data_IF_458882057318
#
_entry.id   IF_458882057318
#
_cell.length_a   1.000
_cell.length_b   1.000
_cell.length_c   1.000
_cell.angle_alpha   90.00
_cell.angle_beta   90.00
_cell.angle_gamma   90.00
#
_symmetry.space_group_name_H-M   'P 1'
#
loop_
_entity.id
_entity.type
_entity.pdbx_description
1 polymer ?
#
# COMPACT_ATOMS: atom_id res chain seq x y z
N UNK A 1 6.47 -28.40 38.09
CA UNK A 1 6.16 -28.26 39.36
C UNK A 1 4.61 -27.81 39.70
N UNK A 2 3.96 -28.70 40.01
CA UNK A 2 2.31 -29.32 40.27
C UNK A 2 1.76 -28.15 40.68
N UNK A 3 0.58 -27.49 39.75
CA UNK A 3 -0.54 -26.97 40.15
C UNK A 3 -1.32 -27.63 40.55
N UNK A 4 -1.52 -27.71 42.32
CA UNK A 4 -2.87 -28.43 42.37
C UNK A 4 -4.13 -27.25 42.71
N UNK A 5 -5.37 -27.63 41.82
CA UNK A 5 -6.49 -27.41 41.66
C UNK A 5 -6.89 -26.92 43.00
N UNK A 6 -7.14 -25.76 43.13
CA UNK A 6 -7.89 -24.82 44.37
C UNK A 6 -9.33 -25.15 44.82
N UNK A 7 -10.13 -26.07 44.03
CA UNK A 7 -11.48 -26.39 43.93
C UNK A 7 -11.20 -27.47 45.23
N UNK A 8 -10.81 -27.80 46.13
CA UNK A 8 -10.82 -28.86 46.89
C UNK A 8 -11.12 -28.43 48.24
N UNK A 9 -11.26 -26.71 48.44
CA UNK A 9 -11.26 -26.09 49.68
C UNK A 9 -12.52 -25.89 49.68
N UNK A 10 -13.83 -25.75 48.70
CA UNK A 10 -15.07 -25.33 49.10
C UNK A 10 -15.79 -26.89 48.84
N UNK A 11 -15.53 -27.73 48.84
CA UNK A 11 -15.93 -29.14 48.90
C UNK A 11 -15.74 -29.23 50.21
N UNK A 12 -14.77 -29.14 50.82
CA UNK A 12 -14.03 -29.59 51.76
C UNK A 12 -14.88 -28.86 53.19
N UNK A 13 -15.35 -27.32 53.08
CA UNK A 13 -15.93 -27.16 54.37
C UNK A 13 -17.60 -27.70 53.91
N UNK A 14 -18.23 -27.50 52.99
CA UNK A 14 -19.37 -28.37 52.99
C UNK A 14 -19.79 -29.95 53.47
N UNK A 15 -18.81 -30.08 53.30
CA UNK A 15 -18.86 -31.84 53.95
C UNK A 15 -18.56 -32.09 55.49
N UNK A 16 -17.74 -30.79 55.82
CA UNK A 16 -17.31 -30.87 57.25
C UNK A 16 -18.92 -30.21 57.66
N UNK A 17 -19.26 -29.39 57.41
CA UNK A 17 -21.13 -28.94 58.22
C UNK A 17 -21.74 -30.24 57.61
N UNK A 18 -21.78 -30.88 57.10
CA UNK A 18 -23.19 -31.93 56.91
C UNK A 18 -22.74 -33.10 57.78
N UNK A 19 -20.86 -33.28 58.01
CA UNK A 19 -20.60 -34.14 58.76
C UNK A 19 -20.65 -34.19 60.31
N UNK A 20 -20.54 -33.02 60.49
CA UNK A 20 -21.04 -32.52 61.97
C UNK A 20 -22.64 -32.72 62.17
N UNK A 21 -23.74 -31.97 61.55
CA UNK A 21 -24.49 -31.94 61.48
C UNK A 21 -25.52 -33.52 61.70
N UNK A 22 -24.62 -34.65 60.87
CA UNK A 22 -25.20 -35.74 61.00
C UNK A 22 -24.98 -36.85 62.59
N UNK A 23 -23.59 -36.17 62.89
CA UNK A 23 -23.19 -36.31 64.24
C UNK A 23 -24.34 -36.14 64.90
N UNK A 24 -24.82 -34.83 65.34
CA UNK A 24 -25.45 -33.82 66.16
C UNK A 24 -26.65 -34.54 65.95
N UNK A 25 -27.59 -35.01 65.11
CA UNK A 25 -28.78 -35.50 64.83
C UNK A 25 -28.21 -37.23 65.25
N UNK A 26 -27.47 -37.99 65.20
CA UNK A 26 -27.09 -39.02 65.84
C UNK A 26 -27.34 -39.11 67.40
N UNK A 27 -26.40 -38.25 67.43
CA UNK A 27 -26.31 -38.04 69.43
C UNK A 27 -27.93 -37.80 69.89
N UNK A 28 -28.72 -37.12 69.47
CA UNK A 28 -29.80 -36.01 70.02
C UNK A 28 -31.04 -37.33 70.30
N UNK A 29 -30.89 -38.72 69.29
CA UNK A 29 -31.77 -39.37 69.32
C UNK A 29 -33.31 -39.18 69.14
N UNK A 30 -33.86 -37.55 68.63
CA UNK A 30 -35.42 -36.74 68.58
C UNK A 30 -34.62 -36.61 67.07
N UNK A 31 -36.01 -36.84 65.80
CA UNK A 31 -36.07 -35.65 64.72
C UNK A 31 -36.97 -34.41 65.07
N UNK A 32 -36.43 -33.75 65.71
CA UNK A 32 -37.40 -32.47 65.88
C UNK A 32 -37.38 -31.26 64.69
N UNK A 33 -38.11 -30.73 64.30
CA UNK A 33 -38.67 -30.03 63.44
C UNK A 33 -37.76 -28.91 62.51
N UNK A 34 -37.19 -28.39 63.94
CA UNK A 34 -36.30 -26.79 64.48
C UNK A 34 -34.76 -27.43 63.77
N UNK A 35 -34.62 -28.41 63.80
CA UNK A 35 -32.94 -28.90 63.67
C UNK A 35 -32.93 -29.34 61.57
N UNK A 36 -34.16 -29.73 61.32
CA UNK A 36 -34.22 -30.30 59.82
C UNK A 36 -33.78 -28.43 59.17
N UNK A 37 -34.33 -27.59 60.11
CA UNK A 37 -34.96 -26.30 59.47
C UNK A 37 -33.25 -25.36 59.41
N UNK A 38 -32.51 -25.59 60.58
CA UNK A 38 -31.16 -24.74 60.79
C UNK A 38 -30.36 -25.81 59.95
N UNK A 39 -30.35 -27.10 59.57
CA UNK A 39 -29.12 -27.65 58.62
C UNK A 39 -29.72 -27.18 57.08
N UNK A 40 -31.23 -27.40 56.85
CA UNK A 40 -31.65 -26.81 55.32
C UNK A 40 -31.00 -25.06 55.28
N UNK A 41 -30.78 -24.39 56.02
CA UNK A 41 -30.74 -22.90 56.31
C UNK A 41 -29.07 -23.05 55.91
N UNK A 42 -28.10 -23.67 56.77
CA UNK A 42 -26.45 -23.86 56.67
C UNK A 42 -26.59 -23.52 55.02
N UNK A 43 -27.17 -25.36 54.84
CA UNK A 43 -27.01 -25.55 53.28
C UNK A 43 -27.45 -24.46 52.21
N UNK A 44 -28.70 -23.91 52.23
CA UNK A 44 -28.38 -22.29 51.46
C UNK A 44 -27.95 -21.29 51.44
N UNK A 45 -27.42 -21.16 52.75
CA UNK A 45 -26.27 -20.13 53.11
C UNK A 45 -24.64 -20.09 52.64
N UNK A 46 -24.49 -21.18 52.48
CA UNK A 46 -23.24 -22.44 51.91
C UNK A 46 -23.31 -22.50 50.63
N UNK A 47 -24.60 -22.35 50.01
CA UNK A 47 -24.40 -22.46 49.06
C UNK A 47 -24.67 -20.98 48.12
N UNK A 48 -25.14 -19.98 48.62
CA UNK A 48 -25.19 -18.58 48.71
C UNK A 48 -24.28 -17.95 48.57
N UNK A 49 -23.46 -18.47 49.53
CA UNK A 49 -21.62 -17.97 49.80
C UNK A 49 -20.56 -18.13 48.89
N UNK A 50 -20.94 -19.76 48.74
CA UNK A 50 -20.14 -20.37 47.44
C UNK A 50 -19.94 -19.90 45.91
N UNK A 51 -21.94 -19.43 45.62
CA UNK A 51 -21.97 -18.92 44.27
C UNK A 51 -21.89 -17.75 43.89
N UNK A 52 -21.24 -17.09 45.06
CA UNK A 52 -20.65 -15.56 44.67
C UNK A 52 -19.39 -15.62 44.67
N UNK A 53 -18.32 -16.34 44.57
CA UNK A 53 -17.16 -16.60 43.79
C UNK A 53 -17.02 -16.95 42.52
N UNK A 54 -17.79 -17.48 41.47
CA UNK A 54 -17.68 -16.87 40.32
C UNK A 54 -17.59 -15.55 39.66
N UNK A 55 -16.28 -15.03 40.00
CA UNK A 55 -16.04 -14.38 39.24
C UNK A 55 -15.74 -14.91 37.81
N UNK A 56 -16.22 -14.45 36.70
CA UNK A 56 -15.99 -14.67 35.26
C UNK A 56 -14.62 -14.76 34.93
N UNK A 57 -14.00 -15.91 34.41
CA UNK A 57 -12.74 -15.88 34.03
C UNK A 57 -11.80 -14.25 33.34
N UNK A 58 -11.42 -13.61 34.30
CA UNK A 58 -10.83 -12.75 34.23
C UNK A 58 -9.62 -13.24 32.82
N UNK A 59 -9.69 -12.71 31.62
CA UNK A 59 -9.16 -12.53 30.24
C UNK A 59 -7.28 -12.71 30.65
N UNK A 60 -6.99 -13.86 30.24
CA UNK A 60 -5.00 -14.55 30.71
C UNK A 60 -4.57 -13.41 30.27
N UNK A 61 -4.02 -12.86 31.44
CA UNK A 61 -3.11 -11.74 30.81
C UNK A 61 -1.77 -12.16 29.64
N UNK A 62 -1.52 -13.29 29.71
CA UNK A 62 -0.59 -13.70 28.90
C UNK A 62 -1.81 -13.39 27.55
N UNK A 63 -2.90 -13.93 27.23
CA UNK A 63 -3.82 -13.53 25.93
C UNK A 63 -3.52 -12.24 25.70
N UNK A 64 -3.52 -11.45 26.44
CA UNK A 64 -3.42 -10.37 25.93
C UNK A 64 -2.21 -9.14 25.72
N UNK A 65 -1.05 -10.15 26.43
CA UNK A 65 0.21 -9.27 25.97
C UNK A 65 0.83 -9.85 25.04
N UNK A 66 0.26 -11.06 24.35
CA UNK A 66 0.84 -11.98 23.16
C UNK A 66 -0.17 -10.90 22.06
N UNK A 67 -1.30 -10.53 22.02
CA UNK A 67 -2.08 -9.76 21.20
C UNK A 67 -1.87 -8.73 20.98
N UNK A 68 -0.81 -7.90 22.36
CA UNK A 68 -0.46 -6.77 21.96
C UNK A 68 1.18 -6.64 21.13
N UNK A 69 2.13 -7.72 21.67
CA UNK A 69 2.81 -8.22 20.67
C UNK A 69 3.08 -8.39 19.36
N UNK A 70 1.66 -9.29 18.93
CA UNK A 70 1.57 -9.32 17.64
C UNK A 70 1.13 -8.24 16.45
N UNK A 71 0.36 -7.66 17.68
CA UNK A 71 -0.30 -5.78 16.79
C UNK A 71 1.23 -5.15 16.90
N UNK A 72 1.95 -5.11 17.59
CA UNK A 72 3.01 -4.17 17.53
C UNK A 72 4.17 -4.45 16.34
N UNK A 73 4.54 -5.92 16.16
CA UNK A 73 4.89 -6.42 15.49
C UNK A 73 4.26 -6.49 14.01
N UNK A 74 3.10 -6.97 13.81
CA UNK A 74 2.47 -6.54 12.49
C UNK A 74 2.73 -4.69 12.38
N UNK A 75 2.43 -3.69 13.13
CA UNK A 75 2.52 -2.50 12.49
C UNK A 75 4.30 -2.10 12.48
N UNK A 76 5.44 -2.96 12.81
CA UNK A 76 6.57 -2.60 12.75
C UNK A 76 7.06 -3.05 11.14
N UNK A 77 6.31 -4.18 10.50
CA UNK A 77 6.51 -4.74 9.32
C UNK A 77 5.57 -4.20 8.49
N UNK A 78 4.85 -3.25 8.61
CA UNK A 78 4.07 -2.71 7.57
C UNK A 78 5.28 -1.32 6.91
N UNK A 79 5.09 -1.56 4.95
CA UNK A 79 5.92 -0.92 4.32
C UNK A 79 5.72 0.95 4.70
N UNK A 80 4.10 0.49 4.52
CA UNK A 80 3.50 1.96 4.83
C UNK A 80 3.59 2.92 5.52
N UNK A 81 3.50 4.07 6.00
CA UNK A 81 3.69 5.16 7.44
C UNK A 81 2.38 5.09 7.92
N UNK A 82 1.96 4.53 9.01
CA UNK A 82 1.30 4.15 9.83
C UNK A 82 0.78 5.02 11.13
N UNK A 83 -0.22 5.76 11.66
CA UNK A 83 -0.20 6.31 12.47
C UNK A 83 -1.72 6.31 13.38
N UNK A 84 -1.29 6.07 15.03
CA UNK A 84 -2.94 6.08 15.44
C UNK A 84 -2.67 7.09 16.65
N UNK A 85 -3.66 7.54 16.77
CA UNK A 85 -4.25 8.65 17.18
C UNK A 85 -5.26 8.99 18.61
N UNK A 86 -5.45 9.65 19.26
CA UNK A 86 -6.37 9.46 20.26
C UNK A 86 -7.54 10.34 19.62
N UNK A 87 -8.74 10.48 20.62
CA UNK A 87 -9.61 12.12 20.73
C UNK A 87 -8.82 13.04 20.37
N UNK A 88 -8.17 13.60 21.25
CA UNK A 88 -6.94 15.06 21.31
C UNK A 88 -6.16 14.99 20.42
N UNK A 89 -6.36 14.07 19.33
CA UNK A 89 -5.33 14.07 18.03
C UNK A 89 -3.89 14.09 18.84
N UNK A 90 -3.71 13.20 19.45
CA UNK A 90 -2.41 13.18 20.24
C UNK A 90 -2.09 11.75 19.56
N UNK A 91 -0.65 11.77 18.88
CA UNK A 91 -0.24 10.50 18.89
C UNK A 91 0.18 9.58 19.77
N UNK A 92 -0.73 8.22 19.88
CA UNK A 92 -0.70 6.83 20.62
C UNK A 92 0.60 5.95 20.15
N UNK A 93 0.69 5.83 18.92
CA UNK A 93 1.51 5.31 18.68
C UNK A 93 1.84 5.30 16.95
N UNK A 94 3.07 5.14 16.57
CA UNK A 94 3.66 4.90 14.73
C UNK A 94 4.09 4.26 14.68
N UNK A 95 4.53 3.82 13.32
CA UNK A 95 5.42 2.58 12.73
C UNK A 95 6.49 2.76 12.73
N UNK A 96 7.70 2.31 12.42
CA UNK A 96 9.23 2.80 11.86
C UNK A 96 9.25 3.44 10.51
N UNK A 97 8.24 3.23 9.42
CA UNK A 97 7.92 4.25 7.99
C UNK A 97 7.43 5.63 8.79
N UNK A 98 6.63 5.28 9.35
CA UNK A 98 6.03 7.30 10.09
C UNK A 98 6.76 7.44 10.81
N UNK A 99 7.94 7.14 11.16
CA UNK A 99 9.00 7.75 11.91
C UNK A 99 10.10 8.67 11.02
N UNK A 100 9.85 7.68 10.11
CA UNK A 100 11.36 7.85 9.08
C UNK A 100 10.90 9.16 8.41
N UNK A 101 9.37 9.04 7.94
CA UNK A 101 9.02 9.98 7.18
C UNK A 101 8.62 11.47 7.85
N UNK A 102 8.22 11.39 9.28
CA UNK A 102 7.67 12.55 9.59
C UNK A 102 8.94 12.03 11.40
N UNK A 103 10.07 12.94 10.91
CA UNK A 103 10.66 12.49 12.76
C UNK A 103 10.59 13.73 13.42
N UNK A 104 9.85 14.51 13.23
CA UNK A 104 9.03 15.65 14.59
C UNK A 104 7.64 14.28 15.40
N UNK A 105 7.55 13.26 14.36
CA UNK A 105 6.81 12.46 15.48
C UNK A 105 6.81 11.73 16.46
N UNK A 106 6.07 12.53 17.62
CA UNK A 106 6.32 11.67 19.39
C UNK A 106 5.14 11.32 19.66
N UNK A 107 5.45 10.37 20.34
CA UNK A 107 4.32 9.81 21.34
C UNK A 107 4.05 10.72 21.71
N UNK A 108 2.45 10.51 22.16
CA UNK A 108 1.82 11.90 23.61
C UNK A 108 2.27 13.72 22.82
N UNK A 109 2.56 14.06 22.04
CA UNK A 109 1.93 15.08 21.30
C UNK A 109 1.22 15.57 20.41
N UNK A 110 0.64 16.66 19.79
CA UNK A 110 -0.27 16.57 19.05
C UNK A 110 0.04 16.29 16.96
N UNK A 111 -0.51 15.81 17.21
CA UNK A 111 -0.14 15.60 15.63
C UNK A 111 0.36 16.65 14.67
N UNK A 112 -0.55 18.23 14.58
CA UNK A 112 -0.12 18.70 14.35
C UNK A 112 1.24 19.36 14.29
N UNK A 113 2.14 19.03 15.38
CA UNK A 113 3.48 19.46 15.44
C UNK A 113 4.29 18.64 14.37
N UNK A 114 4.28 17.51 13.87
CA UNK A 114 4.21 16.64 13.06
C UNK A 114 4.23 16.94 11.36
N UNK A 115 2.80 16.75 11.55
CA UNK A 115 1.85 17.06 10.34
C UNK A 115 1.59 18.34 10.08
N UNK A 116 1.71 19.00 9.32
CA UNK A 116 1.62 20.48 9.07
C UNK A 116 0.36 20.82 7.77
N UNK A 117 -0.10 20.01 7.64
CA UNK A 117 -1.49 19.70 6.50
C UNK A 117 -2.92 20.23 7.30
N UNK A 118 -3.33 21.30 6.83
CA UNK A 118 -4.81 21.66 7.26
C UNK A 118 -5.74 20.17 6.64
N UNK A 119 -5.41 20.40 5.45
CA UNK A 119 -6.74 19.03 5.09
C UNK A 119 -6.50 17.71 6.07
N UNK A 120 -5.54 17.30 6.07
CA UNK A 120 -5.06 15.97 7.36
C UNK A 120 -5.69 16.65 8.23
N UNK A 121 -5.24 17.27 9.27
CA UNK A 121 -5.86 17.89 10.54
C UNK A 121 -7.59 17.98 10.34
N UNK A 122 -8.06 18.52 9.41
CA UNK A 122 -9.29 18.75 9.69
C UNK A 122 -9.96 17.29 8.90
N UNK A 123 -9.74 16.69 8.36
CA UNK A 123 -9.62 15.12 8.14
C UNK A 123 -10.03 14.48 9.80
N UNK A 124 -8.97 14.87 10.38
CA UNK A 124 -8.93 14.18 11.32
C UNK A 124 -10.31 13.88 12.38
N UNK A 125 -10.17 15.63 12.33
CA UNK A 125 -11.51 15.94 13.30
C UNK A 125 -12.47 15.28 12.87
N UNK A 126 -13.03 15.38 11.36
CA UNK A 126 -14.04 15.06 11.03
C UNK A 126 -14.28 13.39 11.28
N UNK A 127 -13.47 12.89 10.90
CA UNK A 127 -13.82 11.48 11.10
C UNK A 127 -13.92 10.97 12.71
N UNK A 128 -13.32 11.97 13.33
CA UNK A 128 -13.45 11.82 15.41
C UNK A 128 -14.81 12.18 15.27
N UNK A 129 -15.52 12.81 14.50
CA UNK A 129 -16.92 13.59 15.34
C UNK A 129 -17.86 12.57 14.63
N UNK A 130 -17.82 12.13 13.38
CA UNK A 130 -18.79 11.36 12.61
C UNK A 130 -18.14 10.05 12.31
N UNK A 131 -17.49 9.77 12.66
CA UNK A 131 -17.23 8.18 12.42
C UNK A 131 -16.95 7.40 11.00
N UNK A 132 -17.02 8.40 9.99
CA UNK A 132 -16.87 7.49 8.40
C UNK A 132 -15.48 8.31 8.27
N UNK A 133 -15.03 7.26 7.58
CA UNK A 133 -13.97 7.31 6.49
C UNK A 133 -13.48 8.20 5.93
N UNK A 134 -12.42 8.85 5.80
CA UNK A 134 -11.83 10.52 4.80
C UNK A 134 -10.56 9.74 3.99
N UNK A 135 -11.12 10.05 2.69
CA UNK A 135 -9.03 10.17 2.25
C UNK A 135 -9.10 11.41 1.99
N UNK A 136 -7.59 12.07 1.99
CA UNK A 136 -6.70 13.19 2.02
C UNK A 136 -5.93 13.25 1.16
N UNK A 137 -5.26 14.17 0.35
CA UNK A 137 -4.27 14.40 -0.45
C UNK A 137 -3.16 14.69 0.85
N UNK A 138 -2.18 14.42 0.52
CA UNK A 138 -0.73 15.00 1.17
C UNK A 138 0.38 15.05 0.43
N UNK A 139 0.58 16.56 0.19
CA UNK A 139 2.19 16.19 -0.32
C UNK A 139 3.13 17.11 0.59
N UNK A 140 4.40 16.44 0.52
CA UNK A 140 5.51 16.96 0.99
C UNK A 140 6.86 17.76 0.70
N UNK A 141 7.45 18.47 0.55
CA UNK A 141 8.57 19.02 -0.35
C UNK A 141 9.90 18.89 0.77
N UNK A 142 9.89 18.49 1.60
CA UNK A 142 11.00 18.45 2.10
C UNK A 142 11.47 16.52 2.37
N UNK A 143 12.61 16.04 2.63
CA UNK A 143 13.64 16.18 1.52
C UNK A 143 13.01 16.03 0.29
N UNK A 144 12.51 15.54 -0.17
CA UNK A 144 11.90 15.32 -1.46
C UNK A 144 10.45 15.32 -1.76
N UNK A 145 10.09 15.64 -2.79
CA UNK A 145 8.69 15.79 -3.26
C UNK A 145 8.40 14.46 -3.20
N UNK A 146 6.76 14.68 -2.53
CA UNK A 146 6.27 13.29 -2.07
C UNK A 146 5.12 13.79 -2.23
N UNK A 147 3.72 13.03 -2.97
CA UNK A 147 2.42 12.71 -2.58
C UNK A 147 2.21 11.56 -1.95
N UNK A 148 1.01 11.78 -1.24
CA UNK A 148 0.57 10.77 -0.61
C UNK A 148 -0.51 10.62 -0.41
N UNK A 149 -1.51 9.60 -0.27
CA UNK A 149 -3.24 9.51 0.31
C UNK A 149 -3.43 9.16 1.51
N UNK A 150 -3.35 9.99 2.13
CA UNK A 150 -3.81 9.95 3.65
C UNK A 150 -5.22 9.04 3.76
N UNK A 151 -5.50 7.43 4.11
CA UNK A 151 -6.32 7.49 4.58
C UNK A 151 -6.95 7.41 6.34
N UNK A 152 -8.18 7.90 6.16
CA UNK A 152 -7.92 8.22 7.68
C UNK A 152 -9.55 7.68 8.28
N UNK A 153 -9.01 6.34 9.10
CA UNK A 153 -10.23 5.69 10.00
C UNK A 153 -10.34 5.78 11.53
N UNK A 154 -12.04 5.67 11.61
CA UNK A 154 -12.36 5.76 12.99
C UNK A 154 -12.09 4.23 13.68
N UNK A 155 -11.26 4.14 14.91
CA UNK A 155 -11.37 2.98 15.44
C UNK A 155 -12.06 2.71 16.52
N UNK A 156 -12.95 1.75 16.82
CA UNK A 156 -13.64 2.16 17.87
C UNK A 156 -13.28 0.93 18.43
N UNK A 157 -12.53 1.91 19.54
CA UNK A 157 -11.44 0.63 20.63
C UNK A 157 -11.99 0.57 21.95
N UNK A 158 -12.39 -0.88 22.79
CA UNK A 158 -12.86 -0.85 24.05
C UNK A 158 -12.64 -0.09 24.96
N UNK A 159 -13.26 0.56 25.67
CA UNK A 159 -12.68 1.75 26.66
C UNK A 159 -11.47 1.51 27.45
N UNK A 160 -10.30 2.08 27.50
CA UNK A 160 -8.96 2.46 27.73
C UNK A 160 -7.62 2.01 26.82
N UNK A 161 -7.59 1.87 25.44
CA UNK A 161 -6.74 1.92 24.56
C UNK A 161 -6.03 3.08 24.45
N UNK A 162 -6.87 4.23 24.64
CA UNK A 162 -6.59 5.84 24.43
C UNK A 162 -6.49 5.95 22.66
N UNK A 163 -6.60 5.16 22.40
CA UNK A 163 -6.50 4.67 20.22
C UNK A 163 -8.14 5.32 19.64
N UNK A 164 -8.11 6.33 19.36
CA UNK A 164 -9.63 6.28 18.27
C UNK A 164 -9.77 6.88 16.83
N UNK A 165 -8.34 6.63 16.37
CA UNK A 165 -8.20 6.92 14.58
C UNK A 165 -6.84 6.95 14.43
N UNK A 166 -6.80 5.61 13.20
CA UNK A 166 -5.82 5.53 12.47
C UNK A 166 -5.75 6.37 11.22
N UNK A 167 -4.78 6.70 11.00
CA UNK A 167 -3.87 7.43 9.69
C UNK A 167 -3.05 6.63 9.24
N UNK A 168 -3.55 6.11 7.89
CA UNK A 168 -2.56 5.30 6.96
C UNK A 168 -1.64 6.17 5.54
N UNK A 169 -0.88 6.24 5.40
CA UNK A 169 -0.28 7.18 4.54
C UNK A 169 0.56 6.16 2.94
N UNK A 170 -0.44 6.20 2.26
CA UNK A 170 0.14 5.71 0.85
C UNK A 170 0.80 6.25 -0.02
N UNK A 171 2.16 6.03 -0.27
CA UNK A 171 2.77 6.67 -1.35
C UNK A 171 2.28 6.62 -2.50
N UNK A 172 2.25 7.52 -3.24
CA UNK A 172 1.46 7.91 -4.76
C UNK A 172 2.71 8.15 -5.71
N UNK A 173 3.45 8.94 -5.37
CA UNK A 173 4.63 9.75 -5.68
C UNK A 173 5.29 9.21 -7.54
N UNK A 174 5.94 8.14 -6.96
CA UNK A 174 5.68 7.07 -8.24
C UNK A 174 5.00 7.51 -9.89
N UNK A 175 3.80 6.46 -8.76
CA UNK A 175 2.30 6.52 -10.06
C UNK A 175 2.04 8.17 -10.56
N UNK A 176 2.15 8.76 -9.60
CA UNK A 176 2.13 10.82 -10.05
C UNK A 176 3.14 10.99 -11.03
N UNK A 177 4.00 10.67 -10.76
CA UNK A 177 5.12 11.03 -11.53
C UNK A 177 4.91 10.30 -13.22
N UNK A 178 4.46 8.99 -13.15
CA UNK A 178 4.08 8.14 -14.23
C UNK A 178 3.45 9.06 -15.24
N UNK A 179 2.23 8.98 -13.98
CA UNK A 179 0.84 9.88 -15.03
C UNK A 179 0.82 10.57 -15.49
N UNK A 180 2.48 11.71 -15.19
CA UNK A 180 2.67 12.91 -15.26
C UNK A 180 3.10 13.19 -16.01
N UNK A 181 4.62 12.34 -16.57
CA UNK A 181 5.59 11.88 -17.66
C UNK A 181 4.10 11.53 -18.75
N UNK A 182 3.46 10.75 -18.26
CA UNK A 182 2.71 10.10 -20.29
C UNK A 182 1.77 11.00 -20.58
N UNK A 183 1.15 12.52 -19.60
CA UNK A 183 0.32 13.67 -20.12
C UNK A 183 1.53 14.25 -20.92
N UNK A 184 2.46 14.89 -19.93
CA UNK A 184 3.62 15.43 -21.20
C UNK A 184 4.15 14.83 -22.38
N UNK A 185 4.64 13.10 -22.44
CA UNK A 185 4.84 12.43 -23.89
C UNK A 185 3.75 12.57 -24.68
N UNK A 186 2.27 12.95 -24.22
CA UNK A 186 1.25 13.18 -25.23
C UNK A 186 0.94 14.64 -25.97
N UNK A 187 1.16 15.61 -24.48
CA UNK A 187 1.03 16.66 -24.76
C UNK A 187 2.42 17.16 -26.57
N UNK A 188 3.50 16.53 -25.82
CA UNK A 188 5.14 16.64 -26.70
C UNK A 188 4.70 16.37 -27.78
N UNK A 189 4.36 14.69 -28.09
CA UNK A 189 3.96 14.18 -29.72
C UNK A 189 3.47 14.60 -29.95
N UNK A 190 1.80 15.76 -29.62
CA UNK A 190 1.27 16.54 -30.30
C UNK A 190 1.67 17.79 -31.22
N UNK A 191 2.64 18.93 -30.53
CA UNK A 191 3.17 19.52 -31.15
C UNK A 191 4.62 19.21 -31.83
N UNK A 192 4.65 18.57 -31.46
CA UNK A 192 5.91 17.78 -32.64
C UNK A 192 5.64 17.39 -33.85
N UNK A 193 4.44 16.59 -34.30
CA UNK A 193 3.22 16.13 -35.00
C UNK A 193 2.96 17.53 -35.53
N UNK A 194 2.36 18.35 -35.09
CA UNK A 194 1.65 19.76 -35.40
C UNK A 194 2.74 20.53 -36.40
N UNK A 195 3.53 20.72 -35.75
CA UNK A 195 4.81 21.92 -36.91
C UNK A 195 5.31 21.52 -38.09
N UNK A 196 5.17 19.94 -38.48
CA UNK A 196 5.93 19.91 -39.52
C UNK A 196 4.36 19.85 -40.61
N UNK A 197 3.05 18.99 -39.88
CA UNK A 197 1.60 19.29 -40.38
C UNK A 197 1.63 20.43 -40.86
N UNK A 198 2.01 21.51 -39.88
CA UNK A 198 1.31 23.24 -40.67
C UNK A 198 1.75 23.37 -41.89
N UNK A 199 3.35 23.02 -41.75
CA UNK A 199 4.31 23.51 -42.70
C UNK A 199 4.15 22.52 -44.07
N UNK A 200 3.92 21.13 -44.28
CA UNK A 200 2.81 20.16 -45.28
C UNK A 200 1.53 21.11 -45.99
N UNK A 201 0.62 21.90 -44.86
CA UNK A 201 -0.80 22.85 -45.35
C UNK A 201 0.04 23.50 -45.89
N UNK A 202 1.16 24.36 -45.69
CA UNK A 202 1.40 25.80 -46.52
C UNK A 202 2.07 25.57 -47.06
N UNK A 203 2.51 24.65 -48.06
CA UNK A 203 3.13 23.99 -48.91
C UNK A 203 2.29 23.72 -50.13
N UNK A 204 0.84 22.90 -49.31
CA UNK A 204 -0.12 22.51 -50.63
C UNK A 204 -0.79 23.82 -50.58
N UNK A 205 -0.86 24.37 -49.88
CA UNK A 205 -1.63 25.89 -49.95
C UNK A 205 -0.56 26.97 -51.25
N UNK A 206 0.12 26.75 -51.45
CA UNK A 206 1.17 27.65 -51.82
C UNK A 206 1.29 26.68 -53.74
N UNK A 207 1.37 25.56 -53.63
CA UNK A 207 1.14 24.88 -54.51
C UNK A 207 -0.11 25.17 -55.44
N UNK A 208 -1.07 25.30 -54.73
CA UNK A 208 -2.56 25.44 -55.35
C UNK A 208 -3.12 26.53 -55.59
N UNK A 209 -1.88 27.95 -55.16
CA UNK A 209 -2.02 29.21 -55.44
C UNK A 209 -0.94 29.65 -56.14
N UNK A 210 -0.03 30.28 -55.13
CA UNK A 210 1.26 31.51 -56.38
C UNK A 210 1.94 30.78 -56.88
N UNK A 211 2.19 29.68 -56.24
CA UNK A 211 3.00 28.96 -57.43
C UNK A 211 2.61 27.67 -58.20
N UNK A 212 1.21 27.80 -58.21
CA UNK A 212 0.56 26.54 -59.26
C UNK A 212 1.43 26.68 -60.56
N UNK A 213 1.63 27.22 -61.23
CA UNK A 213 2.21 27.70 -62.62
C UNK A 213 3.99 27.77 -62.44
N UNK A 214 4.79 27.50 -61.42
CA UNK A 214 5.81 27.45 -61.12
C UNK A 214 6.61 25.42 -61.08
N UNK A 215 6.96 25.94 -61.77
CA UNK A 215 7.84 24.12 -62.38
C UNK A 215 8.26 23.91 -61.15
N UNK A 216 9.83 24.92 -60.82
CA UNK A 216 10.81 24.80 -59.88
C UNK A 216 10.45 24.96 -58.99
N UNK A 217 9.60 25.77 -58.44
CA UNK A 217 9.17 25.87 -56.88
C UNK A 217 8.30 24.58 -56.15
N UNK A 218 7.72 23.97 -57.50
CA UNK A 218 6.66 22.92 -57.61
C UNK A 218 7.38 21.34 -56.70
N UNK A 219 9.11 20.92 -57.66
CA UNK A 219 9.64 20.26 -57.54
C UNK A 219 10.33 20.53 -55.82
N UNK A 220 11.17 21.63 -55.50
CA UNK A 220 11.58 21.92 -54.31
C UNK A 220 10.34 21.76 -53.20
N UNK A 221 9.48 22.23 -53.60
CA UNK A 221 8.16 21.94 -52.27
C UNK A 221 7.70 21.02 -52.29
N UNK A 222 7.74 19.71 -52.84
CA UNK A 222 7.64 18.62 -52.84
C UNK A 222 8.72 17.61 -52.28
N UNK A 223 9.89 17.82 -52.55
CA UNK A 223 11.18 17.28 -51.48
C UNK A 223 10.90 17.69 -50.13
N UNK A 224 10.56 19.17 -50.01
CA UNK A 224 10.73 19.60 -48.71
C UNK A 224 9.42 18.97 -48.07
N UNK A 225 8.19 18.47 -48.41
CA UNK A 225 7.35 17.69 -47.91
C UNK A 225 7.37 16.29 -47.81
N UNK A 226 8.21 15.74 -48.69
CA UNK A 226 8.83 14.28 -48.32
C UNK A 226 9.24 13.98 -47.58
N UNK A 227 10.10 15.50 -47.30
CA UNK A 227 11.50 14.75 -46.25
C UNK A 227 10.29 15.01 -44.93
N UNK A 228 9.80 16.12 -44.35
CA UNK A 228 8.81 16.40 -43.57
C UNK A 228 7.55 15.05 -43.36
N UNK A 229 7.35 14.60 -44.10
CA UNK A 229 6.49 13.62 -44.13
C UNK A 229 7.08 12.13 -43.40
N UNK A 230 8.28 11.92 -44.36
CA UNK A 230 9.35 10.71 -43.35
C UNK A 230 9.62 11.43 -41.97
N UNK A 231 9.59 12.62 -41.64
CA UNK A 231 10.17 13.15 -40.54
C UNK A 231 8.76 12.67 -39.48
N UNK A 232 7.68 12.78 -39.82
CA UNK A 232 6.55 12.42 -39.02
C UNK A 232 6.35 10.91 -38.76
N UNK A 233 6.66 10.29 -39.97
CA UNK A 233 6.84 8.42 -40.04
C UNK A 233 7.27 8.17 -38.86
N UNK A 234 8.85 8.92 -38.76
CA UNK A 234 9.91 8.12 -37.95
C UNK A 234 9.18 8.35 -36.58
N UNK A 235 8.88 9.91 -35.85
CA UNK A 235 8.67 9.98 -35.15
C UNK A 235 7.28 9.15 -34.52
N UNK A 236 6.12 8.43 -35.29
CA UNK A 236 5.23 8.24 -35.45
C UNK A 236 5.77 6.48 -34.60
N UNK A 237 6.70 6.13 -35.50
CA UNK A 237 7.21 5.00 -35.05
C UNK A 237 8.16 4.66 -33.99
N UNK A 238 8.88 5.58 -33.42
CA UNK A 238 9.02 5.78 -32.55
C UNK A 238 8.00 6.02 -30.96
N UNK A 239 7.60 6.43 -31.18
CA UNK A 239 6.27 6.46 -30.21
C UNK A 239 5.39 5.38 -29.53
N UNK A 240 5.38 4.61 -31.22
CA UNK A 240 4.86 3.49 -31.00
C UNK A 240 5.50 1.99 -30.21
N UNK A 241 6.72 2.79 -31.08
CA UNK A 241 8.03 1.63 -29.83
C UNK A 241 7.87 1.74 -28.85
N UNK A 242 7.80 3.17 -28.32
CA UNK A 242 8.10 3.35 -26.68
C UNK A 242 6.92 2.95 -26.12
N UNK A 243 5.80 2.87 -27.08
CA UNK A 243 4.28 2.35 -26.03
C UNK A 243 4.55 0.73 -26.38
N UNK A 244 5.04 -0.22 -26.80
CA UNK A 244 5.38 -1.64 -26.88
C UNK A 244 6.05 -1.75 -25.62
N UNK A 245 6.98 -1.29 -25.92
CA UNK A 245 8.23 -1.23 -24.33
C UNK A 245 7.36 -0.74 -23.06
N UNK A 246 6.74 0.30 -22.82
CA UNK A 246 5.98 0.56 -21.58
C UNK A 246 5.21 -0.76 -21.45
N UNK A 247 3.91 -1.02 -22.41
CA UNK A 247 3.24 -2.25 -22.03
C UNK A 247 3.99 -3.84 -21.80
N UNK A 248 5.31 -3.72 -21.99
CA UNK A 248 5.94 -5.31 -21.86
C UNK A 248 6.91 -5.01 -20.79
N UNK A 249 7.35 -3.66 -20.09
CA UNK A 249 7.79 -3.67 -19.09
C UNK A 249 7.89 -4.53 -17.92
N UNK A 250 6.88 -5.06 -17.33
CA UNK A 250 6.67 -5.84 -16.71
C UNK A 250 6.30 -7.66 -16.88
N UNK A 251 6.88 -7.68 -18.32
CA UNK A 251 6.27 -9.24 -18.81
C UNK A 251 8.04 -9.53 -19.64
N UNK A 252 8.30 -10.42 -18.43
CA UNK A 252 9.87 -11.15 -18.40
C UNK A 252 10.30 -11.71 -20.23
N UNK A 253 10.55 -11.06 -21.11
CA UNK A 253 11.00 -12.04 -22.63
C UNK A 253 10.84 -13.41 -22.53
N UNK A 254 10.38 -14.44 -23.06
CA UNK A 254 10.16 -16.41 -22.66
C UNK A 254 10.91 -16.17 -24.42
N UNK A 255 11.06 -15.49 -25.43
CA UNK A 255 11.31 -16.14 -26.48
C UNK A 255 13.06 -15.93 -26.05
N UNK A 256 13.79 -17.13 -27.18
CA UNK A 256 15.02 -17.28 -27.21
C UNK A 256 15.25 -16.47 -28.62
N UNK A 257 16.09 -15.64 -27.90
CA UNK A 257 16.89 -14.53 -29.85
C UNK A 257 18.03 -15.20 -29.67
N UNK A 258 18.75 -15.48 -30.93
CA UNK A 258 20.46 -15.78 -31.39
C UNK A 258 20.41 -14.18 -31.77
N UNK A 259 21.61 -13.69 -31.10
CA UNK A 259 21.82 -12.41 -31.12
C UNK A 259 23.01 -12.76 -32.28
N UNK A 260 24.04 -13.20 -32.64
CA UNK A 260 24.65 -14.09 -34.03
C UNK A 260 23.71 -13.32 -34.90
N UNK A 261 22.40 -14.12 -35.41
CA UNK A 261 21.88 -14.06 -36.38
C UNK A 261 21.12 -12.87 -36.48
N UNK A 262 20.89 -12.24 -35.54
CA UNK A 262 20.54 -10.61 -34.82
C UNK A 262 21.24 -10.05 -35.70
N UNK A 263 22.39 -10.03 -35.11
CA UNK A 263 23.96 -9.14 -36.01
C UNK A 263 24.17 -8.82 -36.99
N UNK A 264 23.98 -10.31 -37.77
CA UNK A 264 24.11 -10.72 -39.05
C UNK A 264 23.03 -9.54 -39.72
N UNK A 265 22.29 -9.71 -39.33
CA UNK A 265 20.85 -9.16 -40.17
C UNK A 265 20.77 -7.72 -40.03
N UNK A 266 21.28 -6.91 -39.05
CA UNK A 266 21.71 -5.59 -38.97
C UNK A 266 22.10 -5.04 -40.00
N UNK A 267 23.78 -6.04 -39.42
CA UNK A 267 24.57 -5.44 -40.95
C UNK A 267 24.32 -5.56 -41.98
N UNK A 268 23.47 -6.36 -42.81
CA UNK A 268 23.02 -6.63 -44.30
C UNK A 268 21.93 -5.57 -44.38
N UNK A 269 21.37 -5.02 -43.50
CA UNK A 269 20.18 -3.89 -43.77
C UNK A 269 20.77 -2.86 -43.76
N UNK A 270 22.18 -2.71 -42.76
CA UNK A 270 23.00 -0.94 -43.22
C UNK A 270 24.14 -1.08 -43.90
N UNK A 271 24.84 -2.00 -44.52
CA UNK A 271 25.60 -2.10 -45.57
C UNK A 271 25.26 -0.84 -46.40
N UNK A 272 24.12 -0.62 -47.29
CA UNK A 272 24.48 0.04 -48.23
C UNK A 272 24.02 1.22 -47.68
N UNK A 273 23.25 1.78 -46.94
CA UNK A 273 23.93 3.20 -46.16
C UNK A 273 25.49 3.31 -45.51
N UNK A 274 25.66 2.92 -44.75
CA UNK A 274 27.31 2.63 -44.92
C UNK A 274 28.21 2.65 -46.13
N UNK A 275 27.75 1.84 -46.98
CA UNK A 275 29.13 2.31 -48.56
C UNK A 275 28.77 3.75 -49.00
N UNK A 276 27.14 4.01 -48.85
CA UNK A 276 26.91 5.61 -49.50
C UNK A 276 27.86 6.88 -48.59
N UNK A 277 28.32 6.55 -47.55
CA UNK A 277 28.84 7.31 -46.15
C UNK A 277 30.34 7.12 -46.26
N UNK A 278 30.99 6.19 -47.21
CA UNK A 278 32.21 5.98 -47.44
C UNK A 278 32.52 5.01 -46.28
N UNK A 279 31.71 4.07 -45.15
CA UNK A 279 31.93 3.69 -44.33
C UNK A 279 31.78 1.96 -44.58
N UNK A 280 32.29 0.92 -44.08
CA UNK A 280 32.72 -0.10 -43.61
C UNK A 280 32.60 -0.85 -42.43
N UNK A 281 31.15 -1.54 -42.76
CA UNK A 281 30.64 -2.30 -41.03
C UNK A 281 31.29 -3.85 -41.43
N UNK A 282 32.01 -4.34 -40.43
CA UNK A 282 32.65 -5.77 -40.06
C UNK A 282 31.93 -6.48 -38.90
N UNK A 283 31.30 -7.57 -38.85
CA UNK A 283 30.98 -8.46 -37.90
C UNK A 283 31.80 -9.17 -37.61
N UNK A 284 32.45 -9.50 -36.44
CA UNK A 284 33.39 -10.23 -35.92
C UNK A 284 32.45 -11.15 -34.86
N UNK A 285 32.28 -12.55 -35.05
CA UNK A 285 31.52 -13.60 -34.42
C UNK A 285 32.70 -14.29 -33.47
N UNK A 286 32.52 -14.16 -32.30
CA UNK A 286 33.30 -15.23 -31.53
C UNK A 286 32.35 -17.13 -31.76
N UNK A 287 33.37 -17.66 -30.76
CA UNK A 287 32.56 -18.76 -30.83
C UNK A 287 30.91 -19.42 -30.14
N UNK A 288 29.93 -19.22 -30.74
CA UNK A 288 28.48 -19.66 -30.27
C UNK A 288 27.85 -21.08 -29.94
N UNK A 289 26.95 -20.55 -28.80
CA UNK A 289 25.97 -20.12 -28.94
C UNK A 289 25.60 -18.78 -28.62
N UNK A 290 25.10 -17.68 -29.09
CA UNK A 290 24.37 -16.66 -28.50
C UNK A 290 23.58 -16.50 -28.40
N UNK A 291 22.86 -17.61 -28.26
CA UNK A 291 21.10 -18.06 -27.46
C UNK A 291 20.63 -16.96 -26.36
N UNK A 292 20.19 -15.74 -26.22
CA UNK A 292 19.31 -15.48 -24.90
C UNK A 292 18.35 -15.64 -25.21
N UNK A 293 17.44 -15.17 -23.84
CA UNK A 293 15.85 -14.79 -23.56
C UNK A 293 15.84 -13.41 -23.81
N UNK A 294 15.60 -13.41 -24.96
CA UNK A 294 15.06 -11.64 -25.28
C UNK A 294 13.50 -11.27 -25.76
N UNK A 295 14.00 -10.25 -26.63
CA UNK A 295 12.56 -10.19 -27.90
C UNK A 295 13.64 -9.38 -28.86
N UNK A 296 13.31 -9.63 -29.93
CA UNK A 296 13.88 -9.66 -31.50
C UNK A 296 13.61 -8.00 -31.68
N UNK A 297 12.54 -7.51 -31.15
CA UNK A 297 12.10 -6.34 -31.91
C UNK A 297 12.76 -4.90 -30.42
#
# INVERSE_FOLDING_TARGET
MSDRPRSSQSWMGAAIAVGLFGIAVALSGRLELPLILVGLGAVCIGGWLGGRGQEAPRPRPAATAQRHAIAEALLAHVPDPVILVDRRTLVVEANPAARALLPALHQARPLSFALRSPEVLDGVEAVLSSGMPRRVPLATRVPLERTFEVQIGALPMPDGSGVSALLFLRDLTSARRLEAMRVDFVANASHELRTPLATLIGFIETLQGPARDDAQARERFLEIMRVQAQRMTRLIDDLLSLSRIELREHVAPTAVVDLGALARQMVDAQGLPAEARGATIRLEEGAGPFAVPGDSD
#
